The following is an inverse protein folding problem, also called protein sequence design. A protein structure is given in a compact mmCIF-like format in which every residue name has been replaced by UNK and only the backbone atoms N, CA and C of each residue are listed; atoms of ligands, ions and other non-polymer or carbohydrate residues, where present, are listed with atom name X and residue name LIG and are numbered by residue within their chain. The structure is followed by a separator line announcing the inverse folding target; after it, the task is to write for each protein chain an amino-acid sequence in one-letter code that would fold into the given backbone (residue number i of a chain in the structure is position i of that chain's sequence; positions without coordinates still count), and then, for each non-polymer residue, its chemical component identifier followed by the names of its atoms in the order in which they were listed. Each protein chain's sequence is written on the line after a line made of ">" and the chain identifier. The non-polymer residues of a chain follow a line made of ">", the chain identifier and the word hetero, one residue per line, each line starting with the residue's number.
data_IF_476370704557
#
_entry.id   IF_476370704557
#
_cell.length_a   1.000
_cell.length_b   1.000
_cell.length_c   1.000
_cell.angle_alpha   90.00
_cell.angle_beta   90.00
_cell.angle_gamma   90.00
#
_symmetry.space_group_name_H-M   'P 1'
#
loop_
_entity.id
_entity.type
_entity.pdbx_description
1 polymer ?
#
# COMPACT_ATOMS: atom_id res chain seq x y z
N UNK A 1 -12.24 17.21 0.11
CA UNK A 1 -11.91 15.93 0.19
C UNK A 1 -10.09 15.74 0.62
N UNK A 2 -9.57 14.63 0.75
CA UNK A 2 -8.31 14.44 1.34
C UNK A 2 -7.48 14.31 -0.13
N UNK A 3 -6.25 14.96 -0.36
CA UNK A 3 -5.33 15.02 -1.34
C UNK A 3 -4.92 13.59 -1.23
N UNK A 4 -4.87 12.58 -2.50
CA UNK A 4 -4.02 11.04 -2.22
C UNK A 4 -3.76 10.65 -3.17
N UNK A 5 -2.97 9.60 -3.19
CA UNK A 5 -2.15 9.05 -4.39
C UNK A 5 -2.08 7.65 -4.00
N UNK A 6 -2.67 6.61 -5.80
CA UNK A 6 -2.17 5.51 -5.29
C UNK A 6 -0.96 5.06 -4.62
N UNK A 7 -0.71 3.91 -4.22
CA UNK A 7 0.95 3.39 -3.68
C UNK A 7 0.70 2.01 -3.26
N UNK A 8 0.91 1.11 -4.17
CA UNK A 8 1.12 -0.26 -3.45
C UNK A 8 2.68 -0.51 -3.07
N UNK A 9 2.23 -1.81 -1.57
CA UNK A 9 3.71 -2.44 -0.93
C UNK A 9 3.38 -3.55 -1.64
N UNK A 10 4.73 -3.80 -1.28
CA UNK A 10 4.55 -5.52 -1.41
C UNK A 10 4.47 -6.63 -0.45
N UNK A 11 4.45 -7.19 -0.45
CA UNK A 11 4.10 -8.48 0.68
C UNK A 11 5.14 -9.90 0.21
N UNK A 12 5.88 -10.46 1.18
CA UNK A 12 6.23 -11.40 0.63
C UNK A 12 6.26 -12.77 1.94
N UNK A 13 6.08 -13.76 1.51
CA UNK A 13 5.93 -14.96 2.33
C UNK A 13 6.44 -16.09 2.06
N UNK A 14 6.18 -17.30 2.79
CA UNK A 14 6.46 -18.75 2.30
C UNK A 14 4.87 -19.16 1.90
N UNK A 15 3.59 -18.52 1.73
CA UNK A 15 2.06 -18.76 1.91
C UNK A 15 1.93 -17.52 1.23
N UNK A 16 0.46 -17.45 0.72
CA UNK A 16 -0.08 -16.07 0.83
C UNK A 16 -0.84 -15.46 1.75
N UNK A 17 -0.88 -16.05 2.94
CA UNK A 17 -1.36 -15.40 4.34
C UNK A 17 -0.31 -14.66 4.78
N UNK A 18 0.86 -15.47 5.06
CA UNK A 18 2.02 -14.68 5.57
C UNK A 18 2.64 -13.20 4.74
N UNK A 19 2.41 -13.44 3.47
CA UNK A 19 2.58 -12.42 2.66
C UNK A 19 1.92 -10.96 2.74
N UNK A 20 0.25 -12.00 2.87
CA UNK A 20 -0.46 -10.73 3.49
C UNK A 20 -0.22 -9.43 4.28
N UNK A 21 -0.12 -10.45 5.32
CA UNK A 21 0.31 -9.98 6.75
C UNK A 21 1.31 -8.97 6.69
N UNK A 22 2.65 -9.61 5.98
CA UNK A 22 3.91 -8.97 5.51
C UNK A 22 3.55 -7.24 4.91
N UNK A 23 2.76 -7.60 3.63
CA UNK A 23 2.46 -6.58 2.88
C UNK A 23 1.72 -5.14 3.60
N UNK A 24 0.74 -6.05 4.83
CA UNK A 24 -0.05 -4.73 5.20
C UNK A 24 0.25 -3.98 6.32
N UNK A 25 1.20 -5.07 7.20
CA UNK A 25 2.55 -4.58 8.05
C UNK A 25 3.39 -3.66 7.77
N UNK A 26 3.75 -3.69 6.50
CA UNK A 26 4.77 -3.02 5.70
C UNK A 26 3.95 -1.57 5.62
N UNK A 27 2.91 -1.53 4.87
CA UNK A 27 2.12 -0.41 3.98
C UNK A 27 1.71 0.68 5.92
N UNK A 28 1.31 -0.40 6.84
CA UNK A 28 1.30 0.15 8.44
C UNK A 28 2.52 1.35 8.69
N UNK A 29 3.49 0.33 8.81
CA UNK A 29 4.90 0.95 9.11
C UNK A 29 5.47 2.31 8.56
N UNK A 30 5.09 2.36 6.90
CA UNK A 30 6.02 3.64 6.41
C UNK A 30 4.91 4.25 6.04
N UNK A 31 3.40 4.18 5.86
CA UNK A 31 2.74 5.23 6.19
C UNK A 31 2.29 5.48 7.38
N UNK A 32 2.22 5.08 8.56
CA UNK A 32 2.62 5.48 10.30
C UNK A 32 1.36 5.23 10.34
N UNK A 33 0.43 4.29 9.82
CA UNK A 33 -0.62 4.50 9.80
C UNK A 33 -1.66 2.88 10.85
N UNK A 34 -2.50 2.47 11.38
CA UNK A 34 -2.68 1.32 11.93
C UNK A 34 -2.93 -0.44 10.79
N UNK A 35 -2.38 -0.65 10.90
CA UNK A 35 -2.85 -2.12 9.91
C UNK A 35 -4.68 -2.25 10.30
N UNK A 36 -5.43 -1.88 10.81
CA UNK A 36 -6.94 -1.75 10.42
C UNK A 36 -7.27 -0.80 9.66
N UNK A 37 -6.34 0.29 9.40
CA UNK A 37 -6.52 1.18 8.89
C UNK A 37 -5.97 1.08 7.26
N UNK A 38 -5.18 0.12 7.12
CA UNK A 38 -4.81 -0.20 5.92
C UNK A 38 -5.48 -1.09 5.30
N UNK A 39 -6.01 -1.76 5.99
CA UNK A 39 -7.18 -2.78 5.60
C UNK A 39 -8.38 -2.46 5.29
N UNK A 40 -8.89 -1.36 5.67
CA UNK A 40 -9.81 -0.38 5.48
C UNK A 40 -9.91 0.64 3.72
N UNK A 41 -8.81 1.28 3.82
CA UNK A 41 -8.54 1.76 2.71
C UNK A 41 -8.32 1.17 1.02
N UNK A 42 -7.12 -0.28 1.71
CA UNK A 42 -7.38 -1.22 0.61
C UNK A 42 -8.35 -2.53 0.11
N UNK A 43 -9.61 -1.98 1.39
CA UNK A 43 -10.80 -2.66 0.60
C UNK A 43 -12.03 -1.84 0.20
N UNK A 44 -11.51 -0.13 0.08
CA UNK A 44 -12.34 0.50 -0.34
C UNK A 44 -12.24 1.42 -1.66
N UNK A 45 -10.72 1.66 -1.54
CA UNK A 45 -10.20 2.67 -2.62
C UNK A 45 -8.93 1.88 -3.35
N UNK A 46 -8.90 0.16 -3.10
CA UNK A 46 -7.38 -0.38 -3.43
C UNK A 46 -7.74 -1.68 -3.71
N UNK A 47 -6.60 -2.78 -3.53
CA UNK A 47 -6.83 -4.14 -3.54
C UNK A 47 -5.88 -4.80 -3.10
N UNK A 48 -5.80 -5.85 -2.40
CA UNK A 48 -5.03 -7.30 -2.20
C UNK A 48 -4.72 -7.98 -3.62
N UNK A 49 -3.70 -8.46 -4.21
CA UNK A 49 -3.42 -9.33 -5.25
C UNK A 49 -2.69 -10.26 -4.94
N UNK A 50 -2.30 -11.27 -5.64
CA UNK A 50 -1.32 -12.16 -5.77
C UNK A 50 -0.49 -11.22 -7.25
N UNK A 51 0.48 -11.21 -6.56
CA UNK A 51 1.68 -10.84 -7.24
C UNK A 51 2.63 -12.18 -8.37
N UNK A 52 2.50 -13.21 -7.59
CA UNK A 52 3.29 -14.36 -7.72
C UNK A 52 2.69 -15.35 -7.12
N UNK A 53 2.49 -16.74 -8.17
CA UNK A 53 2.28 -17.93 -7.41
C UNK A 53 2.89 -19.33 -8.34
N UNK A 54 3.31 -20.06 -7.42
CA UNK A 54 4.32 -20.32 -6.46
C UNK A 54 4.87 -19.46 -5.84
N UNK A 55 5.32 -19.30 -4.41
CA UNK A 55 5.87 -18.18 -3.80
C UNK A 55 5.59 -17.13 -3.20
N UNK A 56 4.52 -17.32 -2.65
CA UNK A 56 3.96 -15.76 -1.68
C UNK A 56 4.31 -14.96 -2.03
N UNK A 57 4.27 -14.18 -3.08
CA UNK A 57 4.11 -12.75 -2.66
C UNK A 57 2.64 -12.00 -3.35
N UNK A 58 2.38 -10.79 -2.59
CA UNK A 58 1.09 -10.31 -2.95
C UNK A 58 1.57 -9.00 -3.06
N UNK A 59 0.28 -8.21 -3.53
CA UNK A 59 0.32 -6.38 -3.48
C UNK A 59 -0.48 -6.11 -3.25
N UNK A 60 -0.07 -5.06 -2.07
CA UNK A 60 -1.53 -4.48 -1.53
C UNK A 60 -1.06 -2.67 -1.78
N UNK A 61 -2.77 -2.81 -2.40
CA UNK A 61 -2.67 -0.82 -3.31
C UNK A 61 -3.82 -0.44 -2.02
N UNK A 62 -3.60 0.91 -2.18
CA UNK A 62 -4.66 1.29 -1.31
C UNK A 62 -4.38 2.79 -1.73
N UNK A 63 -4.72 4.17 -1.51
CA UNK A 63 -4.99 5.42 -1.23
C UNK A 63 -4.24 5.94 -0.47
N UNK A 64 -3.02 6.64 -0.20
CA UNK A 64 -2.56 7.50 0.78
C UNK A 64 -2.38 8.75 0.78
N UNK A 65 -2.81 9.45 2.04
CA UNK A 65 -2.73 10.78 1.79
C UNK A 65 -1.21 11.62 0.99
N UNK A 66 -1.08 12.57 0.36
CA UNK A 66 -0.32 12.80 0.04
C UNK A 66 0.78 13.34 1.07
N UNK A 67 0.31 14.20 1.92
CA UNK A 67 1.22 14.70 2.70
C UNK A 67 2.12 13.38 4.02
N UNK A 68 1.98 12.26 4.18
CA UNK A 68 2.34 11.58 4.18
C UNK A 68 3.68 10.64 3.03
N UNK A 69 2.74 10.42 2.02
CA UNK A 69 4.08 10.20 0.56
C UNK A 69 4.95 11.37 0.67
N UNK A 70 4.81 12.29 0.93
CA UNK A 70 5.61 13.61 0.91
C UNK A 70 6.86 13.77 1.97
N UNK A 71 6.36 13.04 3.16
CA UNK A 71 6.62 13.14 4.32
C UNK A 71 8.01 11.69 4.11
N UNK A 72 8.01 11.02 3.54
CA UNK A 72 8.31 9.81 2.77
C UNK A 72 9.21 9.93 1.70
N UNK A 73 9.12 10.68 0.68
CA UNK A 73 10.08 11.17 -0.41
C UNK A 73 9.30 10.91 -1.38
N UNK A 74 8.10 10.14 -1.76
CA UNK A 74 7.06 9.18 -2.73
C UNK A 74 6.26 10.13 -3.47
N UNK A 75 5.68 11.41 -2.97
CA UNK A 75 5.13 12.43 -3.32
C UNK A 75 5.69 12.67 -5.06
N UNK A 76 6.87 12.68 -5.48
CA UNK A 76 7.54 13.27 -6.59
C UNK A 76 6.55 12.47 -7.67
N UNK A 77 6.54 11.32 -7.54
CA UNK A 77 6.17 10.61 -9.00
C UNK A 77 4.48 11.05 -9.29
N UNK A 78 3.58 10.20 -8.13
CA UNK A 78 2.21 10.73 -8.47
C UNK A 78 2.24 11.89 -8.86
N UNK A 79 2.62 13.32 -8.11
CA UNK A 79 2.47 14.90 -8.55
C UNK A 79 2.56 14.99 -10.14
N UNK A 80 3.52 14.67 -10.42
CA UNK A 80 4.03 14.30 -12.28
C UNK A 80 3.30 13.42 -13.12
N UNK A 81 2.82 12.37 -12.40
CA UNK A 81 1.92 11.20 -13.68
C UNK A 81 0.24 12.03 -13.24
N UNK A 82 -0.07 12.26 -12.14
CA UNK A 82 -1.47 12.61 -11.89
C UNK A 82 -1.97 14.13 -11.99
N UNK A 83 -0.93 14.83 -12.24
CA UNK A 83 -1.13 16.82 -12.00
C UNK A 83 -1.58 16.99 -10.71
N UNK A 84 -1.25 16.02 -10.03
CA UNK A 84 -1.26 17.05 -8.14
C UNK A 84 -1.03 17.66 -7.76
#
# INVERSE_FOLDING_TARGET
>A
MEEDAPVTFIGTGANLNLATENGLQRAAEVLEMSVPEVMNRATVAGAIEIGRNPGGVVRVTLRAPLHLLEAKGLCAFPRSLYGL
#
